data_IF_500522274145
#
_entry.id   IF_500522274145
#
_cell.length_a   1.000
_cell.length_b   1.000
_cell.length_c   1.000
_cell.angle_alpha   90.00
_cell.angle_beta   90.00
_cell.angle_gamma   90.00
#
_symmetry.space_group_name_H-M   'P 1'
#
loop_
_entity.id
_entity.type
_entity.pdbx_description
1 polymer ?
#
# COMPACT_ATOMS: atom_id res chain seq x y z
N UNK A 1 -26.11 12.92 8.35
CA UNK A 1 -25.61 11.80 7.12
C UNK A 1 -24.05 11.22 7.64
N UNK A 2 -23.97 10.34 7.60
CA UNK A 2 -22.75 9.72 7.86
C UNK A 2 -21.90 9.42 6.74
N UNK A 3 -20.42 10.41 6.58
CA UNK A 3 -20.08 10.25 4.60
C UNK A 3 -19.31 8.87 4.82
N UNK A 4 -19.63 8.33 3.61
CA UNK A 4 -19.02 7.17 3.34
C UNK A 4 -17.55 7.16 2.91
N UNK A 5 -16.88 8.19 3.24
CA UNK A 5 -15.78 8.20 4.02
C UNK A 5 -14.83 7.68 5.59
N UNK A 6 -15.81 7.88 6.16
CA UNK A 6 -16.15 8.14 7.47
C UNK A 6 -16.06 6.43 7.93
N UNK A 7 -16.99 5.66 7.08
CA UNK A 7 -17.08 4.60 7.44
C UNK A 7 -15.94 3.48 6.43
N UNK A 8 -15.45 3.90 5.74
CA UNK A 8 -14.34 3.35 4.91
C UNK A 8 -13.26 3.56 6.04
N UNK A 9 -12.78 4.85 6.70
CA UNK A 9 -11.65 4.73 7.43
C UNK A 9 -11.90 4.03 8.72
N UNK A 10 -13.56 3.89 9.33
CA UNK A 10 -13.79 3.30 10.49
C UNK A 10 -13.55 1.58 10.08
N UNK A 11 -14.01 1.19 9.23
CA UNK A 11 -13.98 -0.72 8.77
C UNK A 11 -12.32 -0.17 8.12
N UNK A 12 -11.37 0.12 7.93
CA UNK A 12 -9.92 0.46 7.55
C UNK A 12 -9.23 0.25 9.10
N UNK A 13 -9.66 0.64 9.72
CA UNK A 13 -9.33 0.41 11.85
C UNK A 13 -9.25 -0.63 11.87
N UNK A 14 -10.48 -1.13 11.83
CA UNK A 14 -11.01 -2.40 12.24
C UNK A 14 -10.27 -3.36 11.31
N UNK A 15 -10.11 -3.43 10.17
CA UNK A 15 -9.38 -4.45 9.27
C UNK A 15 -8.03 -4.10 9.98
N UNK A 16 -6.85 -3.23 10.15
CA UNK A 16 -5.59 -3.18 10.38
C UNK A 16 -5.70 -3.74 11.77
N UNK A 17 -6.82 -3.48 13.00
CA UNK A 17 -7.29 -4.14 14.23
C UNK A 17 -6.69 -5.54 13.93
N UNK A 18 -7.81 -6.27 13.13
CA UNK A 18 -7.97 -7.63 12.83
C UNK A 18 -6.82 -8.36 12.74
N UNK A 19 -5.86 -7.62 11.34
CA UNK A 19 -4.20 -8.29 11.00
C UNK A 19 -3.71 -8.29 11.87
N UNK A 20 -3.67 -7.39 12.99
CA UNK A 20 -2.71 -6.71 13.89
C UNK A 20 -3.22 -8.42 14.88
N UNK A 21 -4.29 -8.88 15.08
CA UNK A 21 -5.08 -9.34 16.21
C UNK A 21 -4.49 -10.59 15.66
N UNK A 22 -4.36 -11.22 14.24
CA UNK A 22 -3.98 -12.53 13.46
C UNK A 22 -2.64 -12.29 13.58
N UNK A 23 -1.31 -11.71 13.38
CA UNK A 23 0.04 -11.53 13.97
C UNK A 23 -0.13 -11.99 15.39
N UNK A 24 -0.57 -11.38 16.09
CA UNK A 24 -0.71 -11.31 17.89
C UNK A 24 -1.37 -12.38 18.21
N UNK A 25 -2.71 -13.34 17.97
CA UNK A 25 -2.29 -14.51 17.85
C UNK A 25 -1.53 -15.70 17.46
N UNK A 26 -0.95 -15.19 16.38
CA UNK A 26 0.19 -16.29 15.53
C UNK A 26 1.53 -16.70 16.60
N UNK A 27 1.93 -15.30 16.78
CA UNK A 27 2.78 -14.99 18.08
C UNK A 27 2.73 -15.82 19.26
N UNK A 28 1.52 -15.92 19.70
CA UNK A 28 1.27 -16.10 20.79
C UNK A 28 0.97 -17.88 21.00
N UNK A 29 0.41 -18.27 20.06
CA UNK A 29 0.32 -19.70 19.39
C UNK A 29 1.24 -20.38 19.53
N UNK A 30 2.73 -19.73 18.39
CA UNK A 30 4.08 -20.42 18.60
C UNK A 30 4.64 -20.19 19.91
N UNK A 31 4.08 -19.06 20.70
CA UNK A 31 4.93 -19.52 21.95
C UNK A 31 5.00 -20.32 22.81
N UNK A 32 3.09 -20.70 22.66
CA UNK A 32 2.37 -21.73 23.80
C UNK A 32 2.63 -23.44 22.81
N UNK A 33 3.49 -23.26 21.73
CA UNK A 33 3.36 -24.48 20.78
C UNK A 33 2.18 -25.37 20.69
N UNK A 34 0.94 -24.03 20.79
CA UNK A 34 -0.35 -25.12 20.53
C UNK A 34 -0.31 -26.04 18.89
N UNK A 35 -1.21 -27.02 18.70
CA UNK A 35 -0.57 -28.54 18.04
C UNK A 35 -2.62 -28.15 17.85
N UNK A 36 -2.89 -28.79 16.68
CA UNK A 36 -4.19 -29.10 15.72
C UNK A 36 -4.98 -27.91 15.38
N UNK A 37 -6.57 -28.09 15.52
CA UNK A 37 -7.28 -26.62 15.37
C UNK A 37 -7.11 -25.29 15.68
N UNK A 38 -6.44 -25.53 16.91
CA UNK A 38 -6.00 -23.50 17.42
C UNK A 38 -5.48 -23.22 16.53
N UNK A 39 -4.50 -23.77 15.50
CA UNK A 39 -3.83 -23.15 14.84
C UNK A 39 -4.29 -22.81 13.50
N UNK A 40 -5.64 -22.83 13.20
CA UNK A 40 -6.30 -22.31 12.63
C UNK A 40 -7.08 -21.14 13.04
N UNK A 41 -6.77 -20.51 14.00
CA UNK A 41 -7.54 -19.25 14.30
C UNK A 41 -6.97 -18.26 13.64
N UNK A 42 -5.65 -18.26 14.08
CA UNK A 42 -5.11 -16.71 13.29
C UNK A 42 -5.82 -16.69 11.25
N UNK A 43 -5.81 -17.92 11.16
CA UNK A 43 -5.94 -17.70 9.30
C UNK A 43 -8.29 -17.85 9.35
N UNK A 44 -8.78 -17.58 10.22
CA UNK A 44 -9.99 -17.53 10.16
C UNK A 44 -10.17 -15.85 10.86
N UNK A 45 -9.26 -15.17 11.33
CA UNK A 45 -9.40 -13.59 11.76
C UNK A 45 -9.04 -13.13 10.52
N UNK A 46 -7.50 -13.47 10.09
CA UNK A 46 -7.51 -13.44 8.64
C UNK A 46 -8.26 -12.77 7.64
N UNK A 47 -9.20 -14.11 7.45
CA UNK A 47 -10.36 -13.94 6.26
C UNK A 47 -11.30 -13.30 6.62
N UNK A 48 -11.78 -12.71 7.64
CA UNK A 48 -12.92 -11.57 8.22
C UNK A 48 -12.22 -10.21 7.87
N UNK A 49 -10.66 -10.01 8.07
CA UNK A 49 -9.87 -9.07 7.76
C UNK A 49 -10.29 -8.82 6.29
N UNK A 50 -10.01 -10.01 5.37
CA UNK A 50 -10.32 -9.72 3.98
C UNK A 50 -11.18 -9.86 3.51
N UNK A 51 -12.01 -9.73 4.19
CA UNK A 51 -13.56 -9.42 3.66
C UNK A 51 -14.17 -7.84 3.69
N UNK A 52 -13.54 -7.50 4.97
CA UNK A 52 -13.25 -6.14 5.39
C UNK A 52 -12.47 -5.30 4.30
N UNK A 53 -11.64 -5.89 4.16
CA UNK A 53 -10.90 -5.30 2.63
C UNK A 53 -11.10 -4.86 1.37
N UNK A 54 -12.18 -6.00 1.11
CA UNK A 54 -13.34 -6.06 0.26
C UNK A 54 -14.27 -4.84 0.07
N UNK A 55 -15.06 -4.78 1.28
CA UNK A 55 -15.82 -3.72 1.65
C UNK A 55 -15.17 -2.62 1.34
N UNK A 56 -14.11 -1.90 2.48
CA UNK A 56 -12.97 -1.03 2.22
C UNK A 56 -12.65 -0.45 0.64
N UNK A 57 -12.45 -1.58 -0.15
CA UNK A 57 -11.91 -1.11 -1.51
C UNK A 57 -13.09 -0.65 -2.03
N UNK A 58 -14.42 -1.22 -2.05
CA UNK A 58 -15.28 -0.78 -3.10
C UNK A 58 -15.83 1.05 -2.55
N UNK A 59 -15.87 1.31 -1.36
CA UNK A 59 -15.99 2.36 -0.80
C UNK A 59 -14.98 2.93 -1.24
N UNK A 60 -13.71 3.05 -0.93
CA UNK A 60 -12.62 3.86 -1.41
C UNK A 60 -12.43 4.02 -2.66
N UNK A 61 -13.06 3.26 -3.66
CA UNK A 61 -13.37 3.43 -5.82
C UNK A 61 -14.44 4.35 -5.49
N UNK A 62 -15.52 3.83 -5.00
CA UNK A 62 -16.57 5.40 -5.00
C UNK A 62 -15.98 6.39 -4.95
N UNK A 63 -15.70 6.33 -3.18
CA UNK A 63 -15.18 8.37 -2.89
C UNK A 63 -14.64 8.63 -3.52
N UNK A 64 -13.47 8.02 -4.23
CA UNK A 64 -12.34 8.67 -5.20
C UNK A 64 -12.67 9.14 -6.13
N UNK A 65 -13.77 8.15 -6.61
CA UNK A 65 -13.78 8.72 -8.16
C UNK A 65 -15.50 9.23 -8.52
N UNK A 66 -15.90 9.06 -7.33
CA UNK A 66 -17.31 10.07 -7.54
C UNK A 66 -17.37 11.09 -6.63
N UNK A 67 -18.07 12.06 -6.83
CA UNK A 67 -18.17 13.20 -6.01
C UNK A 67 -19.80 13.60 -4.68
N UNK A 68 -20.33 11.99 -5.17
CA UNK A 68 -21.36 12.09 -4.78
C UNK A 68 -21.65 11.75 -2.57
N UNK A 69 -20.58 11.74 -2.29
CA UNK A 69 -20.62 11.87 -1.02
C UNK A 69 -20.16 13.22 0.20
N UNK A 70 -20.67 14.43 -0.76
CA UNK A 70 -20.60 15.82 -0.46
C UNK A 70 -19.16 16.02 0.00
N UNK A 71 -18.68 17.60 0.12
CA UNK A 71 -17.84 18.09 0.21
C UNK A 71 -16.55 17.39 1.01
N UNK A 72 -16.05 16.29 0.64
CA UNK A 72 -14.76 15.77 1.42
C UNK A 72 -13.50 16.89 1.25
N UNK A 73 -12.71 17.03 2.33
CA UNK A 73 -11.90 17.90 1.99
C UNK A 73 -10.86 16.60 1.55
N UNK A 74 -9.64 17.10 0.00
CA UNK A 74 -8.79 16.21 -0.40
C UNK A 74 -7.91 15.60 0.68
N UNK A 75 -7.45 15.98 1.65
CA UNK A 75 -6.82 15.38 2.98
C UNK A 75 -7.33 14.28 2.98
N UNK A 76 -9.12 14.11 3.54
CA UNK A 76 -10.10 12.88 3.82
C UNK A 76 -9.79 11.73 2.91
N UNK A 77 -9.39 12.61 1.40
CA UNK A 77 -9.64 10.95 0.29
C UNK A 77 -8.14 10.51 0.33
N UNK A 78 -7.32 11.30 0.35
CA UNK A 78 -5.86 10.95 0.68
C UNK A 78 -5.83 10.47 1.37
N UNK A 79 -6.14 10.37 3.22
CA UNK A 79 -5.90 9.51 4.09
C UNK A 79 -7.12 7.91 4.21
N UNK A 80 -7.92 7.93 3.71
CA UNK A 80 -8.91 6.83 3.18
C UNK A 80 -8.07 6.28 2.16
N UNK A 81 -7.12 6.64 1.00
CA UNK A 81 -6.97 5.46 -0.04
C UNK A 81 -5.21 5.16 0.90
N UNK A 82 -4.26 5.90 1.84
CA UNK A 82 -4.06 5.29 2.61
C UNK A 82 -3.50 4.11 3.01
N UNK A 83 -5.36 4.19 3.75
CA UNK A 83 -5.43 3.34 4.88
C UNK A 83 -5.76 1.97 4.18
N UNK A 84 -6.70 2.42 2.84
CA UNK A 84 -6.78 0.96 1.66
C UNK A 84 -5.13 0.92 0.93
N UNK A 85 -4.22 1.18 0.88
CA UNK A 85 -2.73 0.70 0.69
C UNK A 85 -2.55 0.02 1.78
N UNK A 86 -2.40 0.85 2.94
CA UNK A 86 -1.71 -0.11 4.28
C UNK A 86 -2.55 -1.23 4.23
N UNK A 87 -3.86 -1.09 4.29
CA UNK A 87 -4.52 -2.24 4.55
C UNK A 87 -4.14 -3.95 3.68
N UNK A 88 -4.21 -3.34 2.32
CA UNK A 88 -4.01 -4.57 1.57
C UNK A 88 -2.25 -4.78 1.76
N UNK A 89 -1.53 -3.95 1.73
CA UNK A 89 -0.13 -4.82 1.97
C UNK A 89 0.00 -5.03 3.21
N UNK A 90 -0.40 -4.67 3.92
CA UNK A 90 -0.82 -5.73 5.30
C UNK A 90 -1.74 -6.98 5.24
N UNK A 91 -3.01 -7.09 4.52
CA UNK A 91 -3.55 -8.44 4.45
C UNK A 91 -2.65 -9.04 3.86
N UNK A 92 -1.65 -9.39 2.44
CA UNK A 92 -0.61 -9.95 1.65
C UNK A 92 0.14 -10.22 2.52
N UNK A 93 0.86 -9.63 3.36
CA UNK A 93 1.72 -10.11 4.05
C UNK A 93 1.74 -10.75 5.08
N UNK A 94 0.93 -10.39 5.70
CA UNK A 94 0.11 -11.61 6.79
C UNK A 94 -0.19 -12.84 6.39
N UNK A 95 -1.09 -13.02 5.29
CA UNK A 95 -1.38 -14.35 4.65
C UNK A 95 -0.31 -15.40 4.99
N UNK A 96 1.34 -14.62 4.64
CA UNK A 96 2.36 -15.74 4.36
C UNK A 96 2.92 -16.37 5.80
N UNK A 97 2.51 -15.39 6.91
CA UNK A 97 2.50 -15.96 8.16
C UNK A 97 1.85 -16.92 8.72
N UNK A 98 0.57 -17.36 8.19
CA UNK A 98 -0.48 -18.30 8.19
C UNK A 98 0.31 -19.75 8.40
N UNK A 99 -0.03 -20.61 9.24
CA UNK A 99 0.07 -22.03 8.82
C UNK A 99 -0.26 -22.79 7.74
N UNK A 100 0.63 -24.03 7.54
CA UNK A 100 0.40 -24.46 6.03
C UNK A 100 1.22 -23.65 4.82
N UNK A 101 1.47 -22.36 4.84
CA UNK A 101 2.10 -21.34 4.05
C UNK A 101 3.75 -21.91 3.89
N UNK A 102 3.94 -22.21 2.38
CA UNK A 102 5.47 -23.16 2.44
C UNK A 102 6.26 -21.29 2.29
N UNK A 103 7.50 -21.75 2.19
CA UNK A 103 8.51 -21.27 1.50
C UNK A 103 8.49 -20.49 0.00
N UNK A 104 8.24 -21.23 -0.44
CA UNK A 104 7.53 -21.20 -1.89
C UNK A 104 6.55 -19.49 -2.09
N UNK A 105 5.68 -20.38 -1.55
CA UNK A 105 4.21 -18.93 -1.45
C UNK A 105 4.87 -17.90 -1.02
N UNK A 106 5.55 -18.12 0.22
CA UNK A 106 5.89 -16.89 0.70
C UNK A 106 6.86 -15.85 0.68
N UNK A 107 7.41 -16.60 -1.12
CA UNK A 107 8.51 -15.80 -1.76
C UNK A 107 8.17 -15.12 -2.81
N UNK A 108 6.52 -15.55 -3.28
CA UNK A 108 5.90 -15.39 -4.32
C UNK A 108 4.83 -13.94 -3.35
N UNK A 109 4.47 -13.94 -2.14
CA UNK A 109 4.02 -12.79 -1.32
C UNK A 109 5.10 -11.37 -1.19
N UNK A 110 5.84 -12.25 -0.80
CA UNK A 110 6.81 -11.16 -0.97
C UNK A 110 7.32 -9.97 -2.19
N UNK A 111 7.24 -10.77 -3.09
CA UNK A 111 7.93 -10.36 -4.19
C UNK A 111 6.09 -9.51 -4.71
N UNK A 112 5.56 -9.96 -4.56
CA UNK A 112 3.90 -9.03 -5.03
C UNK A 112 4.06 -7.77 -3.85
N UNK A 113 3.92 -8.05 -2.77
CA UNK A 113 4.20 -6.97 -1.86
C UNK A 113 5.24 -5.99 -2.52
N UNK A 114 6.42 -6.48 -2.66
CA UNK A 114 7.29 -5.32 -3.23
C UNK A 114 6.76 -4.83 -4.86
N UNK A 115 6.24 -5.04 -5.20
CA UNK A 115 5.99 -4.75 -6.60
C UNK A 115 4.73 -3.87 -6.68
N UNK A 116 3.98 -3.97 -5.43
CA UNK A 116 2.93 -2.77 -5.03
C UNK A 116 3.57 -1.77 -4.23
N UNK A 117 4.80 -2.10 -3.78
CA UNK A 117 5.33 -0.91 -3.18
C UNK A 117 6.19 -0.21 -4.59
N UNK A 118 6.62 -0.91 -5.04
CA UNK A 118 7.32 -0.32 -6.32
C UNK A 118 6.29 1.04 -7.20
N UNK A 119 5.12 0.03 -7.01
CA UNK A 119 4.10 0.97 -8.44
C UNK A 119 3.93 2.30 -7.42
N UNK A 120 3.59 1.78 -6.02
CA UNK A 120 3.53 3.41 -5.55
C UNK A 120 4.32 4.34 -5.46
N UNK A 121 5.64 4.25 -5.51
CA UNK A 121 6.94 4.75 -5.77
C UNK A 121 6.87 5.49 -7.23
N UNK A 122 6.57 4.49 -8.43
CA UNK A 122 6.19 5.07 -9.36
C UNK A 122 5.37 5.86 -9.89
N UNK A 123 3.97 5.48 -8.77
CA UNK A 123 3.08 6.27 -9.18
C UNK A 123 3.48 8.22 -8.91
N UNK A 124 4.08 8.20 -7.69
CA UNK A 124 4.23 9.36 -6.92
C UNK A 124 5.52 9.90 -7.82
N UNK A 125 6.38 9.40 -8.10
CA UNK A 125 7.23 10.45 -9.14
C UNK A 125 6.94 10.82 -10.17
N UNK A 126 5.39 10.18 -10.50
CA UNK A 126 5.46 10.22 -12.13
C UNK A 126 3.84 11.56 -11.85
N UNK A 127 3.52 11.74 -10.81
CA UNK A 127 2.80 12.80 -10.23
C UNK A 127 3.73 14.28 -10.10
N UNK A 128 4.42 13.82 -9.70
CA UNK A 128 5.51 14.88 -9.52
C UNK A 128 6.29 15.63 -10.61
N UNK A 129 6.97 15.12 -11.57
CA UNK A 129 7.29 15.19 -12.98
C UNK A 129 6.35 15.61 -13.72
N UNK A 130 4.84 15.08 -13.73
CA UNK A 130 4.13 15.04 -15.08
C UNK A 130 4.35 16.36 -15.90
N UNK A 131 3.91 17.22 -14.63
CA UNK A 131 3.67 19.03 -15.15
C UNK A 131 5.44 19.25 -15.97
N UNK A 132 6.62 19.01 -15.65
CA UNK A 132 7.78 18.45 -16.30
C UNK A 132 8.00 18.23 -17.77
N UNK A 133 7.41 17.00 -17.46
CA UNK A 133 7.27 15.99 -18.78
C UNK A 133 6.31 16.98 -20.00
N UNK A 134 5.43 17.37 -19.64
CA UNK A 134 4.38 17.63 -20.15
C UNK A 134 4.87 19.65 -20.55
N UNK A 135 6.07 19.60 -20.16
CA UNK A 135 6.23 21.24 -20.72
C UNK A 135 6.61 21.34 -22.26
N UNK A 136 5.99 21.91 -22.63
CA UNK A 136 6.07 22.07 -24.26
C UNK A 136 5.17 20.95 -25.00
N UNK A 137 4.11 20.78 -24.37
CA UNK A 137 2.86 20.04 -25.10
C UNK A 137 2.34 20.99 -25.97
N UNK A 138 1.92 22.21 -25.57
CA UNK A 138 1.16 23.25 -26.12
C UNK A 138 1.91 24.10 -27.32
N UNK A 139 2.93 24.02 -27.32
CA UNK A 139 4.11 24.18 -28.92
C UNK A 139 4.12 23.56 -29.35
N UNK A 140 3.60 22.45 -29.43
CA UNK A 140 3.77 21.52 -30.44
C UNK A 140 5.10 20.35 -30.56
N UNK A 141 5.99 20.90 -29.62
CA UNK A 141 7.31 20.12 -29.56
C UNK A 141 7.44 18.79 -28.90
N UNK A 142 6.59 17.89 -30.12
CA UNK A 142 6.65 16.30 -29.74
C UNK A 142 8.00 15.40 -29.51
N UNK A 143 8.81 15.93 -29.94
CA UNK A 143 10.05 15.20 -29.76
C UNK A 143 10.79 15.74 -28.70
N UNK A 144 11.04 16.77 -28.09
CA UNK A 144 11.10 17.60 -26.78
C UNK A 144 10.84 16.64 -25.71
N UNK A 145 9.34 16.86 -25.44
CA UNK A 145 8.03 15.73 -24.77
C UNK A 145 9.00 14.38 -24.52
N UNK A 146 8.58 13.79 -25.88
CA UNK A 146 9.39 12.36 -25.90
C UNK A 146 10.20 12.53 -25.33
N UNK A 147 11.81 12.92 -25.83
CA UNK A 147 12.83 12.83 -25.08
C UNK A 147 12.97 13.10 -23.41
N UNK A 148 12.23 13.93 -22.72
CA UNK A 148 12.31 14.22 -21.47
C UNK A 148 11.03 13.14 -20.83
N UNK A 149 9.90 12.14 -21.60
CA UNK A 149 9.58 11.18 -21.07
C UNK A 149 10.73 9.91 -21.03
N UNK A 150 11.22 9.94 -22.19
CA UNK A 150 12.62 8.74 -22.15
C UNK A 150 13.39 8.83 -20.81
N UNK A 151 13.92 10.18 -20.69
CA UNK A 151 15.00 10.06 -19.26
C UNK A 151 14.51 10.04 -18.07
N UNK A 152 13.12 10.32 -18.08
CA UNK A 152 12.52 10.04 -16.29
C UNK A 152 12.01 8.96 -16.85
N UNK A 153 12.09 7.93 -17.61
CA UNK A 153 11.30 7.02 -17.24
C UNK A 153 12.89 5.73 -17.07
N UNK A 154 13.37 6.13 -18.01
CA UNK A 154 14.57 5.62 -17.73
C UNK A 154 15.39 5.97 -16.28
N UNK A 155 15.39 6.97 -15.45
CA UNK A 155 16.12 7.01 -13.97
C UNK A 155 14.51 6.43 -13.31
N UNK A 156 13.37 6.31 -13.79
CA UNK A 156 12.33 5.89 -13.38
C UNK A 156 12.52 3.84 -13.12
N UNK A 157 13.10 3.52 -14.01
CA UNK A 157 13.33 2.06 -14.21
C UNK A 157 14.43 1.90 -12.93
N UNK A 158 15.30 2.68 -13.21
CA UNK A 158 17.04 2.02 -12.54
C UNK A 158 16.47 2.17 -10.54
N UNK A 159 15.73 3.10 -10.52
CA UNK A 159 15.24 3.31 -9.57
C UNK A 159 14.37 2.12 -8.54
N UNK A 160 13.41 2.13 -9.47
CA UNK A 160 12.62 0.97 -9.31
C UNK A 160 13.41 -0.70 -9.46
N UNK A 161 14.49 -0.72 -10.03
CA UNK A 161 15.61 -1.98 -10.13
C UNK A 161 16.34 -1.99 -8.90
N UNK A 162 16.54 -0.74 -8.40
CA UNK A 162 17.33 -0.82 -7.09
C UNK A 162 16.30 -1.23 -5.71
N UNK A 163 15.42 -0.23 -6.11
CA UNK A 163 14.48 -1.15 -4.66
C UNK A 163 13.97 -2.33 -5.18
N UNK A 164 13.71 -3.27 -6.05
CA UNK A 164 13.66 -4.56 -6.13
C UNK A 164 14.87 -5.24 -5.67
N UNK A 165 15.88 -4.88 -6.07
CA UNK A 165 17.28 -5.40 -5.66
C UNK A 165 17.74 -5.05 -3.71
N UNK A 166 17.40 -4.22 -3.50
CA UNK A 166 17.75 -4.40 -2.13
C UNK A 166 16.49 -5.03 -1.43
N UNK A 167 15.29 -5.02 -1.92
CA UNK A 167 13.89 -5.44 -0.96
C UNK A 167 14.46 -7.44 -1.21
N UNK A 168 14.77 -7.78 -2.35
CA UNK A 168 14.89 -9.58 -2.75
C UNK A 168 16.21 -9.47 -1.68
N UNK A 169 17.31 -8.59 -1.27
CA UNK A 169 18.67 -9.03 -0.57
C UNK A 169 18.08 -9.32 0.91
N UNK A 170 16.94 -8.52 1.10
CA UNK A 170 15.78 -8.50 2.29
C UNK A 170 15.12 -9.81 2.63
N UNK A 171 14.17 -10.29 1.35
CA UNK A 171 13.72 -11.15 1.92
C UNK A 171 14.71 -12.78 1.79
N UNK A 172 16.05 -12.79 0.89
CA UNK A 172 16.75 -13.32 0.65
C UNK A 172 17.67 -13.89 2.48
N UNK A 173 17.76 -12.87 3.10
CA UNK A 173 18.71 -12.57 4.15
C UNK A 173 17.71 -12.62 5.48
N UNK A 174 16.53 -12.19 5.50
CA UNK A 174 15.68 -12.76 6.59
C UNK A 174 15.00 -13.50 6.84
N UNK A 175 14.02 -13.80 8.13
CA UNK A 175 13.08 -15.20 8.01
C UNK A 175 11.95 -14.34 7.26
N UNK A 176 10.79 -14.87 6.96
CA UNK A 176 9.59 -14.20 6.11
C UNK A 176 9.10 -12.80 7.00
N UNK A 177 8.98 -13.76 8.54
CA UNK A 177 8.33 -12.23 9.22
C UNK A 177 8.98 -11.18 9.62
N UNK A 178 10.16 -11.30 9.24
CA UNK A 178 11.05 -9.96 9.82
C UNK A 178 11.31 -9.42 8.05
N UNK A 179 11.02 -10.18 6.84
CA UNK A 179 11.44 -9.69 5.98
C UNK A 179 9.95 -8.89 5.50
N UNK A 180 8.81 -9.29 5.91
CA UNK A 180 7.74 -8.86 5.84
C UNK A 180 7.78 -7.70 6.76
N UNK A 181 7.78 -7.93 8.08
CA UNK A 181 7.87 -6.62 8.97
C UNK A 181 8.79 -5.23 8.30
N UNK A 182 9.85 -5.76 7.87
CA UNK A 182 10.90 -4.59 6.98
C UNK A 182 10.05 -3.97 5.78
N UNK A 183 9.44 -5.12 4.90
CA UNK A 183 8.37 -4.37 4.21
C UNK A 183 7.26 -3.27 4.37
N UNK A 184 6.78 -3.89 5.28
CA UNK A 184 5.36 -3.22 5.57
C UNK A 184 5.94 -1.69 6.36
N UNK A 185 7.20 -1.43 6.73
CA UNK A 185 7.71 -0.39 7.41
C UNK A 185 7.96 0.33 6.22
N UNK A 186 8.88 -0.12 5.20
CA UNK A 186 8.82 0.40 4.06
C UNK A 186 7.71 1.25 3.66
N UNK A 187 6.78 0.46 3.28
CA UNK A 187 5.29 0.69 2.92
C UNK A 187 4.24 2.17 3.79
N UNK A 188 4.76 1.70 5.07
CA UNK A 188 4.46 2.91 6.23
C UNK A 188 5.44 4.28 6.37
N UNK A 189 6.46 4.51 5.90
CA UNK A 189 7.67 5.71 5.68
C UNK A 189 7.29 6.13 4.36
N UNK A 190 6.92 5.39 2.94
CA UNK A 190 6.73 6.02 2.14
C UNK A 190 5.20 6.76 2.06
N UNK A 191 4.15 5.92 2.71
CA UNK A 191 3.10 6.69 2.92
C UNK A 191 3.37 8.05 3.71
N UNK A 192 3.85 8.07 4.79
CA UNK A 192 4.51 9.21 5.99
C UNK A 192 5.10 10.03 4.58
N UNK A 193 6.36 9.98 4.13
CA UNK A 193 6.60 10.82 3.00
C UNK A 193 5.98 11.54 2.35
N UNK A 194 5.07 10.58 1.54
CA UNK A 194 3.81 11.56 0.73
C UNK A 194 3.35 12.39 1.52
N UNK A 195 2.69 12.30 2.67
CA UNK A 195 1.88 13.30 3.13
C UNK A 195 2.88 14.23 3.46
N UNK A 196 3.74 14.61 3.98
CA UNK A 196 4.70 14.86 4.30
C UNK A 196 4.91 16.57 2.90
N UNK A 197 4.96 16.02 1.71
CA UNK A 197 5.50 16.74 0.33
C UNK A 197 4.06 16.81 0.24
N UNK A 198 3.20 16.60 0.07
CA UNK A 198 1.84 16.53 -0.37
C UNK A 198 1.07 17.71 0.32
N UNK A 199 1.63 17.46 1.69
CA UNK A 199 0.56 18.77 2.54
C UNK A 199 1.23 19.82 2.65
N UNK A 200 2.49 20.01 1.80
CA UNK A 200 2.80 21.27 1.53
C UNK A 200 2.56 21.83 0.37
N UNK A 201 1.73 21.41 -0.60
CA UNK A 201 1.16 21.37 -1.98
C UNK A 201 -0.45 21.80 -2.24
N UNK A 202 -1.01 21.27 -1.08
CA UNK A 202 -2.47 21.43 -0.88
C UNK A 202 -3.03 22.34 -0.03
N UNK A 203 -2.50 23.74 -0.33
CA UNK A 203 -3.30 24.61 0.61
C UNK A 203 -3.82 25.84 -0.89
N UNK A 204 -5.34 25.51 -1.35
CA UNK A 204 -6.12 26.18 -1.82
C UNK A 204 -6.28 27.42 -1.31
N UNK A 205 -5.46 28.68 -1.28
CA UNK A 205 -5.74 30.18 -0.67
C UNK A 205 -6.61 30.36 -1.73
N UNK A 206 -8.32 30.45 -0.58
CA UNK A 206 -9.31 30.73 -0.97
C UNK A 206 -9.25 31.88 -2.43
N UNK A 207 -10.19 31.01 -3.22
CA UNK A 207 -10.70 32.20 -4.34
C UNK A 207 -12.28 32.55 -3.77
#
# INVERSE_FOLDING_TARGET
MVRLTTIGNFLSGIGLTLLGGTIGAKALLDVVSATGNLLLIPFYIWLIALAVLAVVLIIAIINTFTEMTGFVHPDDKMMSNMLVYMMSIATLLTYGLLEGVDATIQGYLFDMGTMIVIAYIFLFVFQFYGSRISEGAETGQTKEMTSRFMIVSLILGVIMAGVYLATSVIKDTLSYGWAAGVLFGIAVLLVFSIVIFLGRRYEPVGE
#
